data_IF_017667769058
#
_entry.id   IF_017667769058
#
_cell.length_a   1.000
_cell.length_b   1.000
_cell.length_c   1.000
_cell.angle_alpha   90.00
_cell.angle_beta   90.00
_cell.angle_gamma   90.00
#
_symmetry.space_group_name_H-M   'P 1'
#
loop_
_entity.id
_entity.type
_entity.pdbx_description
1 polymer ?
#
# COMPACT_ATOMS: atom_id res chain seq x y z
N UNK A 1 4.96 24.16 -28.65
CA UNK A 1 4.89 24.88 -27.25
C UNK A 1 3.49 24.11 -26.45
N UNK A 2 3.79 23.12 -26.34
CA UNK A 2 2.37 22.45 -25.55
C UNK A 2 1.92 22.84 -23.80
N UNK A 3 0.30 23.65 -23.68
CA UNK A 3 0.31 24.02 -22.64
C UNK A 3 -0.98 23.69 -21.86
N UNK A 4 -0.30 23.14 -20.84
CA UNK A 4 -1.18 21.83 -19.91
C UNK A 4 -2.35 23.18 -19.17
N UNK A 5 -3.66 22.37 -18.94
CA UNK A 5 -4.75 23.39 -18.43
C UNK A 5 -5.03 22.60 -17.37
N UNK A 6 -5.47 22.79 -15.91
CA UNK A 6 -6.05 22.32 -14.93
C UNK A 6 -7.40 22.42 -14.96
N UNK A 7 -8.22 21.78 -14.58
CA UNK A 7 -9.39 21.78 -14.45
C UNK A 7 -9.84 21.87 -13.71
N UNK A 8 -10.26 23.06 -12.86
CA UNK A 8 -10.90 22.85 -10.99
C UNK A 8 -11.71 21.81 -11.12
N UNK A 9 -11.46 20.80 -10.49
CA UNK A 9 -12.45 19.74 -10.03
C UNK A 9 -13.36 20.84 -9.11
N UNK A 10 -14.63 20.79 -9.57
CA UNK A 10 -15.63 21.34 -8.31
C UNK A 10 -16.37 19.74 -8.22
N UNK A 11 -16.26 19.34 -7.18
CA UNK A 11 -17.48 18.65 -6.48
C UNK A 11 -18.65 18.67 -6.09
N UNK A 12 -19.71 18.14 -7.00
CA UNK A 12 -20.90 17.83 -6.38
C UNK A 12 -21.45 16.50 -5.57
N UNK A 13 -21.14 16.71 -4.73
CA UNK A 13 -22.08 15.73 -4.25
C UNK A 13 -23.70 15.23 -4.36
N UNK A 14 -23.61 14.52 -5.60
CA UNK A 14 -25.03 14.31 -5.95
C UNK A 14 -25.57 12.82 -5.81
N UNK A 15 -26.31 12.28 -4.47
CA UNK A 15 -26.77 11.44 -3.84
C UNK A 15 -27.48 10.95 -5.00
N UNK A 16 -27.41 9.95 -5.48
CA UNK A 16 -28.04 9.28 -6.36
C UNK A 16 -28.89 8.09 -5.43
N UNK A 17 -30.42 8.54 -5.72
CA UNK A 17 -31.86 7.85 -4.84
C UNK A 17 -31.86 6.43 -6.40
N UNK A 18 -31.44 5.07 -5.99
CA UNK A 18 -32.03 4.34 -7.33
C UNK A 18 -33.04 3.81 -6.71
N UNK A 19 -34.37 4.35 -7.95
CA UNK A 19 -35.72 3.98 -7.58
C UNK A 19 -35.41 2.49 -8.30
N UNK A 20 -36.15 1.62 -7.20
CA UNK A 20 -36.93 0.66 -8.08
C UNK A 20 -37.93 0.58 -8.48
N UNK A 21 -37.78 0.79 -10.24
CA UNK A 21 -39.26 0.29 -10.85
C UNK A 21 -39.66 -1.12 -10.92
N UNK A 22 -40.98 -1.43 -9.82
CA UNK A 22 -41.58 -2.79 -10.47
C UNK A 22 -42.21 -3.00 -11.38
N UNK A 23 -42.49 -3.68 -12.55
CA UNK A 23 -43.13 -4.15 -13.49
C UNK A 23 -43.77 -5.24 -12.75
N UNK A 24 -45.46 -4.77 -12.84
CA UNK A 24 -46.30 -5.64 -12.92
C UNK A 24 -47.21 -6.44 -13.90
N UNK A 25 -46.94 -7.26 -14.01
CA UNK A 25 -47.90 -7.86 -15.49
C UNK A 25 -48.85 -8.61 -15.25
N UNK A 26 -49.76 -8.25 -15.79
CA UNK A 26 -51.32 -8.19 -15.76
C UNK A 26 -51.84 -9.52 -16.67
N UNK A 27 -52.09 -11.03 -16.16
CA UNK A 27 -52.41 -11.59 -17.39
C UNK A 27 -53.58 -11.68 -17.39
N UNK A 28 -54.87 -11.84 -18.20
CA UNK A 28 -55.81 -11.77 -18.45
C UNK A 28 -56.32 -13.01 -18.53
N UNK A 29 -57.64 -13.74 -17.71
CA UNK A 29 -57.76 -15.13 -17.66
C UNK A 29 -59.12 -15.18 -18.73
N UNK A 30 -59.27 -16.36 -19.26
CA UNK A 30 -59.99 -16.71 -20.19
C UNK A 30 -60.38 -18.54 -20.19
N UNK A 31 -61.74 -18.84 -19.50
CA UNK A 31 -62.41 -20.10 -19.35
C UNK A 31 -63.11 -20.42 -20.25
N UNK A 32 -62.24 -21.52 -19.99
CA UNK A 32 -62.81 -22.89 -21.14
C UNK A 32 -62.83 -24.06 -20.38
N UNK A 33 -64.38 -24.93 -19.97
CA UNK A 33 -64.38 -25.99 -19.56
C UNK A 33 -64.58 -27.09 -20.34
N UNK A 34 -63.38 -28.62 -19.98
CA UNK A 34 -63.84 -29.77 -20.10
C UNK A 34 -63.29 -30.78 -19.58
N UNK A 35 -63.42 -31.60 -18.52
CA UNK A 35 -62.95 -32.92 -17.89
C UNK A 35 -63.51 -33.88 -19.19
N UNK A 36 -62.86 -35.05 -19.04
CA UNK A 36 -62.53 -35.92 -18.37
C UNK A 36 -61.46 -36.67 -18.13
N UNK A 37 -60.88 -37.49 -17.27
CA UNK A 37 -60.09 -38.21 -16.96
C UNK A 37 -58.68 -38.84 -17.56
N UNK A 38 -57.94 -39.40 -17.35
CA UNK A 38 -57.12 -40.23 -17.37
C UNK A 38 -55.68 -40.58 -15.70
N UNK A 39 -55.57 -41.37 -15.04
CA UNK A 39 -54.60 -41.95 -14.96
C UNK A 39 -53.48 -41.10 -13.91
N UNK A 40 -52.84 -40.95 -12.72
CA UNK A 40 -51.98 -40.99 -11.82
C UNK A 40 -50.95 -41.53 -12.73
N UNK A 41 -49.73 -40.47 -13.45
CA UNK A 41 -48.91 -41.16 -13.86
C UNK A 41 -47.90 -40.53 -12.67
N UNK A 42 -47.01 -41.30 -11.67
CA UNK A 42 -45.88 -41.53 -10.57
C UNK A 42 -44.92 -40.81 -11.16
N UNK A 43 -44.55 -39.44 -10.34
CA UNK A 43 -43.35 -38.62 -11.10
C UNK A 43 -42.40 -39.15 -11.04
N UNK A 44 -41.67 -39.56 -12.04
CA UNK A 44 -39.85 -40.27 -12.03
C UNK A 44 -39.29 -39.40 -11.30
N UNK A 45 -38.36 -39.94 -10.28
CA UNK A 45 -37.16 -38.94 -9.74
C UNK A 45 -36.51 -38.53 -11.19
N UNK A 46 -36.47 -37.11 -10.82
CA UNK A 46 -34.95 -36.51 -11.15
C UNK A 46 -33.86 -37.55 -11.62
N UNK A 47 -33.75 -37.78 -12.44
CA UNK A 47 -31.95 -38.15 -12.71
C UNK A 47 -30.79 -37.33 -11.67
N UNK A 48 -30.62 -37.64 -11.36
CA UNK A 48 -29.03 -36.60 -10.54
C UNK A 48 -27.65 -36.68 -11.72
N UNK A 49 -27.92 -35.34 -12.07
CA UNK A 49 -26.84 -35.40 -12.85
C UNK A 49 -25.65 -36.62 -13.44
N UNK A 50 -25.25 -36.65 -14.14
CA UNK A 50 -24.39 -37.45 -14.10
C UNK A 50 -22.98 -36.95 -13.79
N UNK A 51 -21.97 -37.71 -12.85
CA UNK A 51 -20.81 -36.66 -12.14
C UNK A 51 -20.34 -36.07 -13.39
N UNK A 52 -19.53 -34.92 -12.76
CA UNK A 52 -18.43 -34.41 -14.07
C UNK A 52 -17.37 -35.34 -14.55
N UNK A 53 -17.35 -35.53 -15.97
CA UNK A 53 -15.67 -36.70 -16.11
C UNK A 53 -14.40 -36.18 -15.51
N UNK A 54 -13.74 -37.08 -15.01
CA UNK A 54 -12.35 -36.60 -14.08
C UNK A 54 -11.73 -35.68 -14.64
N UNK A 55 -11.50 -35.57 -16.04
CA UNK A 55 -11.22 -34.33 -16.68
C UNK A 55 -11.71 -32.87 -16.50
N UNK A 56 -12.86 -32.84 -16.61
CA UNK A 56 -13.66 -31.91 -16.48
C UNK A 56 -13.75 -31.23 -14.20
N UNK A 57 -13.51 -31.80 -13.57
CA UNK A 57 -13.15 -31.57 -12.44
C UNK A 57 -11.52 -31.33 -11.94
N UNK A 58 -10.74 -32.27 -12.82
CA UNK A 58 -9.67 -31.38 -12.62
C UNK A 58 -9.30 -30.41 -13.26
N UNK A 59 -9.85 -29.72 -14.48
CA UNK A 59 -9.82 -28.40 -14.96
C UNK A 59 -10.54 -27.55 -14.38
N UNK A 60 -11.41 -28.26 -13.40
CA UNK A 60 -11.90 -26.78 -12.70
C UNK A 60 -11.18 -26.03 -11.34
N UNK A 61 -10.11 -27.60 -10.58
CA UNK A 61 -10.03 -27.85 -9.41
C UNK A 61 -8.43 -26.28 -9.92
N UNK A 62 -7.72 -27.51 -11.51
CA UNK A 62 -6.85 -26.20 -11.97
C UNK A 62 -6.81 -24.55 -12.13
N UNK A 63 -8.45 -24.31 -12.45
CA UNK A 63 -8.73 -22.94 -12.91
C UNK A 63 -9.10 -22.37 -11.07
N UNK A 64 -9.82 -22.86 -10.39
CA UNK A 64 -9.97 -22.39 -9.51
C UNK A 64 -8.35 -22.31 -8.56
N UNK A 65 -7.19 -23.02 -8.60
CA UNK A 65 -6.17 -22.79 -7.73
C UNK A 65 -5.68 -21.36 -8.73
N UNK A 66 -5.99 -21.33 -9.97
CA UNK A 66 -5.26 -20.35 -10.65
C UNK A 66 -5.66 -18.73 -10.58
N UNK A 67 -6.78 -19.07 -9.70
CA UNK A 67 -7.59 -17.61 -9.70
C UNK A 67 -7.62 -17.24 -8.00
N UNK A 68 -7.52 -18.31 -7.22
CA UNK A 68 -6.83 -18.16 -5.93
C UNK A 68 -5.22 -17.71 -5.78
N UNK A 69 -4.78 -17.94 -6.48
CA UNK A 69 -2.99 -17.55 -6.70
C UNK A 69 -2.86 -15.82 -6.98
N UNK A 70 -4.08 -15.60 -7.97
CA UNK A 70 -3.99 -14.20 -8.58
C UNK A 70 -4.03 -13.24 -7.39
N UNK A 71 -5.55 -13.85 -6.71
CA UNK A 71 -6.05 -12.74 -5.87
C UNK A 71 -4.76 -13.15 -4.86
N UNK A 72 -4.29 -14.38 -3.86
CA UNK A 72 -3.73 -14.51 -3.06
C UNK A 72 -2.02 -13.30 -3.38
N UNK A 73 -2.00 -13.22 -4.72
CA UNK A 73 -0.82 -12.62 -5.24
C UNK A 73 -1.16 -10.49 -5.37
N UNK A 74 -2.38 -10.26 -5.81
CA UNK A 74 -2.17 -9.32 -5.26
C UNK A 74 -2.73 -8.42 -4.07
N UNK A 75 -3.55 -9.81 -3.27
CA UNK A 75 -3.64 -9.22 -1.96
C UNK A 75 -2.30 -9.02 -1.54
N UNK A 76 -1.38 -9.97 -1.18
CA UNK A 76 0.04 -10.22 -0.92
C UNK A 76 1.13 -9.36 -0.81
N UNK A 77 1.04 -8.52 -1.97
CA UNK A 77 1.87 -7.85 -2.95
C UNK A 77 2.34 -6.64 -2.30
N UNK A 78 1.76 -5.90 -1.64
CA UNK A 78 2.19 -5.24 -0.80
C UNK A 78 2.87 -5.61 0.38
N UNK A 79 2.94 -6.48 1.06
CA UNK A 79 3.51 -6.94 2.47
C UNK A 79 4.72 -7.88 1.64
N UNK A 80 5.08 -8.40 0.58
CA UNK A 80 6.40 -8.93 0.37
C UNK A 80 7.16 -7.34 -0.67
N UNK A 81 6.45 -6.66 -1.18
CA UNK A 81 7.50 -5.38 -1.72
C UNK A 81 7.58 -4.06 -0.30
N UNK A 82 7.13 -4.24 0.54
CA UNK A 82 7.34 -3.73 2.05
C UNK A 82 8.72 -4.82 2.24
N UNK A 83 8.43 -5.56 2.11
CA UNK A 83 9.69 -6.73 3.28
C UNK A 83 11.08 -6.36 2.18
N UNK A 84 10.91 -6.41 0.96
CA UNK A 84 12.12 -5.93 0.40
C UNK A 84 12.73 -4.51 0.94
N UNK A 85 12.34 -3.37 1.26
CA UNK A 85 12.30 -2.30 1.64
C UNK A 85 12.99 -2.83 3.16
N UNK A 86 11.93 -3.49 4.45
CA UNK A 86 12.48 -3.71 5.17
C UNK A 86 14.15 -4.82 5.13
N UNK A 87 14.08 -5.58 4.56
CA UNK A 87 15.22 -6.76 4.72
C UNK A 87 16.52 -5.60 4.31
N UNK A 88 16.62 -4.80 3.14
CA UNK A 88 17.51 -4.13 2.53
C UNK A 88 17.60 -2.81 3.81
N UNK A 89 16.92 -2.02 4.35
CA UNK A 89 16.93 -0.83 4.80
C UNK A 89 17.18 -1.33 6.66
N UNK A 90 16.64 -2.53 7.64
CA UNK A 90 17.16 -3.17 8.77
C UNK A 90 17.65 -4.25 8.93
N UNK A 91 17.81 -5.19 8.02
CA UNK A 91 18.25 -6.87 7.95
C UNK A 91 19.56 -6.87 7.27
N UNK A 92 19.90 -6.64 6.13
CA UNK A 92 20.92 -6.45 5.08
C UNK A 92 22.10 -5.16 5.77
N UNK A 93 22.69 -5.85 7.09
CA UNK A 93 23.87 -4.65 7.51
C UNK A 93 24.95 -4.44 6.75
N UNK A 94 25.19 -4.84 5.81
CA UNK A 94 26.87 -4.97 4.76
C UNK A 94 25.80 -4.38 3.87
N UNK A 95 24.25 -4.34 3.10
CA UNK A 95 24.27 -3.99 2.04
C UNK A 95 24.25 -1.96 1.76
N UNK A 96 24.02 -1.38 1.22
CA UNK A 96 24.30 -0.31 0.59
C UNK A 96 22.97 0.79 1.15
N UNK A 97 22.22 -0.13 1.12
CA UNK A 97 20.72 0.64 1.56
C UNK A 97 20.02 0.23 3.03
N UNK A 98 21.09 0.11 3.66
CA UNK A 98 20.98 -0.26 5.38
C UNK A 98 21.35 1.09 5.98
N UNK A 99 19.90 1.60 6.46
CA UNK A 99 19.83 2.51 7.55
C UNK A 99 20.22 2.57 8.77
N UNK A 100 18.92 1.28 9.52
CA UNK A 100 19.19 1.11 11.22
C UNK A 100 18.78 -0.24 11.12
N UNK A 101 19.38 -0.84 12.56
CA UNK A 101 18.09 -1.95 12.68
C UNK A 101 16.79 -2.06 13.50
N UNK A 102 15.88 -2.84 13.92
CA UNK A 102 14.43 -2.57 14.23
C UNK A 102 14.41 -1.32 15.68
N UNK A 103 13.69 -0.95 15.29
CA UNK A 103 13.74 0.18 17.18
C UNK A 103 15.19 1.28 16.94
N UNK A 104 15.40 1.51 15.95
CA UNK A 104 16.29 2.50 15.65
C UNK A 104 16.30 3.36 14.67
N UNK A 105 16.52 4.88 14.90
CA UNK A 105 15.95 5.67 13.54
C UNK A 105 17.53 5.69 12.94
N UNK A 106 17.28 5.65 11.43
CA UNK A 106 18.56 5.89 11.09
C UNK A 106 18.46 7.04 9.99
N UNK A 107 18.96 8.24 10.23
CA UNK A 107 18.90 9.61 9.32
C UNK A 107 19.93 9.68 8.66
N UNK A 108 18.54 10.20 7.37
CA UNK A 108 19.54 10.81 5.95
C UNK A 108 18.81 12.27 5.67
N UNK A 109 20.29 13.14 5.71
CA UNK A 109 20.16 14.09 5.67
C UNK A 109 20.27 14.19 4.14
N UNK A 110 20.53 14.58 3.60
CA UNK A 110 20.07 14.15 2.22
C UNK A 110 18.85 14.32 1.05
N UNK A 111 18.54 14.75 0.25
CA UNK A 111 17.54 14.56 -0.86
C UNK A 111 17.97 14.02 -2.21
N UNK A 112 16.96 13.24 -2.85
CA UNK A 112 17.33 12.17 -3.45
C UNK A 112 18.13 12.74 -5.01
N UNK A 113 18.72 11.79 -5.63
CA UNK A 113 19.23 12.31 -6.78
C UNK A 113 18.82 11.60 -8.14
N UNK A 114 19.58 11.66 -9.13
CA UNK A 114 19.10 10.63 -10.15
C UNK A 114 19.95 9.34 -9.92
N UNK A 115 20.72 9.60 -8.61
CA UNK A 115 21.77 8.43 -8.66
C UNK A 115 21.20 7.35 -7.54
N UNK A 116 19.84 7.57 -7.03
CA UNK A 116 19.11 7.07 -6.31
C UNK A 116 17.95 6.72 -6.81
N UNK A 117 18.26 5.20 -7.01
CA UNK A 117 17.80 4.24 -8.17
C UNK A 117 17.27 3.01 -7.49
N UNK A 118 17.16 3.30 -5.95
CA UNK A 118 16.17 2.17 -5.17
C UNK A 118 14.64 2.31 -5.22
N UNK A 119 14.52 3.43 -5.33
CA UNK A 119 12.95 3.87 -5.35
C UNK A 119 12.53 4.69 -6.60
N UNK A 120 11.51 4.32 -7.31
CA UNK A 120 10.87 4.72 -8.03
C UNK A 120 10.64 6.71 -7.71
N UNK A 121 10.05 7.76 -8.29
CA UNK A 121 9.55 8.97 -7.89
C UNK A 121 10.02 9.27 -6.76
N UNK A 122 11.59 9.24 -6.64
CA UNK A 122 12.01 9.75 -5.49
C UNK A 122 11.92 10.93 -5.17
N UNK A 123 11.45 11.56 -3.78
CA UNK A 123 11.25 12.87 -2.76
C UNK A 123 12.54 13.64 -2.83
N UNK A 124 12.74 14.60 -3.96
CA UNK A 124 14.03 16.09 -2.84
C UNK A 124 13.30 17.12 -2.37
N UNK A 125 12.30 16.75 -1.67
CA UNK A 125 11.74 18.15 -1.15
C UNK A 125 11.87 17.99 0.85
N UNK A 126 11.83 16.56 0.79
CA UNK A 126 12.08 16.52 2.09
C UNK A 126 12.94 15.26 2.80
N UNK A 127 14.11 15.46 3.23
CA UNK A 127 14.88 14.54 4.14
C UNK A 127 13.96 13.72 4.68
N UNK A 128 14.29 12.21 4.74
CA UNK A 128 14.08 11.40 5.01
C UNK A 128 14.90 10.74 6.75
N UNK A 129 13.85 10.14 7.57
CA UNK A 129 14.35 9.44 8.48
C UNK A 129 13.41 7.58 8.65
N UNK A 130 14.05 6.79 8.68
CA UNK A 130 13.94 5.87 8.43
C UNK A 130 13.49 5.01 9.86
N UNK A 131 12.68 4.14 10.40
CA UNK A 131 12.62 3.58 11.82
C UNK A 131 11.42 2.32 11.51
N UNK A 132 11.99 1.10 11.34
CA UNK A 132 11.51 -0.15 11.37
C UNK A 132 10.98 -0.27 13.09
N UNK A 133 10.07 -0.93 12.94
CA UNK A 133 9.27 -1.31 14.34
C UNK A 133 9.44 -2.42 14.64
N UNK A 134 10.05 -3.50 16.01
CA UNK A 134 9.56 -4.92 16.16
C UNK A 134 8.64 -4.53 17.50
N UNK A 135 7.59 -4.88 17.62
CA UNK A 135 6.34 -4.29 18.54
C UNK A 135 6.01 -5.39 19.06
N UNK A 136 6.76 -6.60 19.28
CA UNK A 136 6.57 -8.28 19.66
C UNK A 136 6.67 -8.36 21.03
N UNK A 137 7.70 -6.80 21.77
CA UNK A 137 7.56 -7.67 23.11
C UNK A 137 7.44 -6.84 24.14
N UNK A 138 7.15 -5.13 23.44
CA UNK A 138 6.30 -4.24 23.93
C UNK A 138 6.23 -3.12 22.65
N UNK A 139 5.38 -1.91 23.20
CA UNK A 139 5.13 -0.38 22.47
C UNK A 139 6.40 0.19 22.20
N UNK A 140 6.65 0.58 21.06
CA UNK A 140 8.24 2.22 21.26
C UNK A 140 6.97 3.16 21.29
N UNK A 141 8.18 4.30 22.06
CA UNK A 141 7.72 5.46 22.18
C UNK A 141 8.24 6.69 21.40
N UNK A 142 8.01 7.12 20.45
CA UNK A 142 9.03 8.48 19.22
C UNK A 142 8.08 9.55 19.72
N UNK A 143 9.26 10.00 20.11
CA UNK A 143 9.37 12.17 20.38
C UNK A 143 10.02 12.46 19.24
N UNK A 144 9.19 13.85 18.77
CA UNK A 144 9.38 14.50 18.30
C UNK A 144 9.71 15.91 18.93
N UNK A 145 10.53 16.55 18.61
CA UNK A 145 10.73 17.66 19.39
C UNK A 145 9.75 18.70 18.65
N UNK A 146 9.64 20.20 19.21
CA UNK A 146 8.95 21.18 18.46
C UNK A 146 9.94 21.53 17.42
N UNK A 147 8.94 21.99 16.38
CA UNK A 147 9.39 22.09 14.93
C UNK A 147 8.33 23.64 14.33
N UNK A 148 9.34 24.46 13.92
CA UNK A 148 8.96 25.67 13.07
C UNK A 148 7.34 25.61 12.56
N UNK A 149 6.46 26.70 12.46
CA UNK A 149 5.15 26.69 11.83
C UNK A 149 5.17 26.69 10.69
N UNK A 150 6.20 27.28 9.97
CA UNK A 150 6.52 27.06 8.54
C UNK A 150 7.06 26.10 8.13
N UNK A 151 7.87 25.26 8.66
CA UNK A 151 8.37 23.66 8.26
C UNK A 151 7.54 22.55 8.55
N UNK A 152 7.57 21.89 7.00
CA UNK A 152 6.57 20.47 7.01
C UNK A 152 7.62 19.53 7.62
N UNK A 153 6.94 19.05 8.02
CA UNK A 153 7.30 17.52 8.69
C UNK A 153 5.78 16.81 9.03
N UNK A 154 6.57 15.39 8.53
CA UNK A 154 5.55 14.25 9.28
C UNK A 154 6.27 12.96 9.69
N UNK A 155 5.80 12.43 10.32
CA UNK A 155 5.97 10.70 10.44
C UNK A 155 4.80 9.60 10.50
N UNK A 156 4.79 9.62 9.25
CA UNK A 156 4.20 8.38 8.34
C UNK A 156 4.01 7.01 9.14
N UNK A 157 3.22 6.12 9.80
CA UNK A 157 3.33 5.58 10.23
C UNK A 157 2.18 4.18 9.60
N UNK A 158 3.10 3.57 9.13
CA UNK A 158 2.77 2.15 7.66
C UNK A 158 2.75 0.67 8.46
N UNK A 159 1.79 0.06 8.34
CA UNK A 159 1.90 -1.45 9.11
C UNK A 159 2.30 -2.27 7.69
N UNK A 160 2.44 -3.59 8.01
CA UNK A 160 3.27 -4.56 6.86
C UNK A 160 2.16 -4.74 6.08
N UNK A 161 0.93 -4.49 5.86
CA UNK A 161 -0.06 -4.39 5.00
C UNK A 161 0.38 -3.47 3.74
N UNK A 162 0.97 -2.07 4.40
CA UNK A 162 1.08 -0.73 3.29
C UNK A 162 0.08 -0.20 3.49
N UNK A 163 -0.93 -0.42 4.75
CA UNK A 163 -1.57 0.53 5.02
C UNK A 163 -1.13 1.93 6.05
N UNK A 164 -1.66 3.37 5.55
CA UNK A 164 -1.09 4.40 6.49
C UNK A 164 -2.10 4.32 7.70
N UNK A 165 -1.73 3.75 8.69
CA UNK A 165 -2.69 3.23 9.71
C UNK A 165 -2.72 5.27 10.91
N UNK A 166 -1.39 5.92 10.73
CA UNK A 166 -1.46 6.84 11.33
C UNK A 166 -0.71 8.14 10.84
N UNK A 167 -0.47 9.04 11.56
CA UNK A 167 0.23 10.67 11.49
C UNK A 167 0.39 10.89 12.15
N UNK A 168 2.56 11.37 12.75
CA UNK A 168 2.43 12.40 14.02
C UNK A 168 3.09 13.64 13.09
N UNK A 169 2.43 14.57 13.10
CA UNK A 169 2.31 16.06 12.00
C UNK A 169 2.44 17.18 12.95
N UNK A 170 2.10 18.17 12.46
CA UNK A 170 1.69 19.34 12.66
C UNK A 170 0.40 19.40 13.67
N UNK A 171 -1.06 19.07 12.99
CA UNK A 171 -1.69 18.45 13.51
C UNK A 171 -1.94 17.67 14.67
N UNK A 172 -1.31 16.60 14.62
CA UNK A 172 -1.34 15.82 16.24
C UNK A 172 -0.29 16.33 17.41
N UNK A 173 0.82 17.63 16.57
CA UNK A 173 1.62 17.83 17.56
C UNK A 173 1.00 19.50 18.54
N UNK A 174 0.40 19.74 17.71
CA UNK A 174 0.17 21.75 17.87
C UNK A 174 1.23 22.43 17.74
N UNK A 175 2.22 21.85 16.35
CA UNK A 175 3.59 22.58 16.33
C UNK A 175 4.17 22.71 18.15
N UNK A 176 4.06 21.57 19.04
CA UNK A 176 4.88 21.33 20.55
C UNK A 176 5.53 19.86 20.29
N UNK A 177 6.63 20.48 20.88
CA UNK A 177 7.11 18.71 20.95
C UNK A 177 6.45 17.66 21.80
N UNK A 178 6.47 16.33 21.49
CA UNK A 178 5.52 15.38 22.19
C UNK A 178 6.32 14.06 21.77
N UNK A 179 5.64 13.14 22.66
CA UNK A 179 5.59 11.64 22.85
C UNK A 179 4.73 10.89 22.45
N UNK A 180 4.91 10.06 21.52
CA UNK A 180 3.76 9.15 20.91
C UNK A 180 3.97 8.04 21.14
N UNK A 181 3.40 6.90 21.09
CA UNK A 181 3.11 5.71 21.31
C UNK A 181 2.38 4.72 19.94
N UNK A 182 3.41 3.98 19.62
CA UNK A 182 2.78 2.81 18.49
C UNK A 182 3.27 1.34 19.11
N UNK A 183 2.14 0.84 19.33
CA UNK A 183 1.86 -0.55 19.90
C UNK A 183 1.28 -1.19 19.08
N UNK A 184 1.47 -2.60 19.46
CA UNK A 184 1.50 -3.95 17.98
C UNK A 184 0.07 -4.27 18.52
N UNK A 185 -0.64 -5.92 17.72
CA UNK A 185 -1.99 -5.91 17.79
C UNK A 185 -1.65 -6.54 19.36
N UNK A 186 -1.22 -6.88 19.83
CA UNK A 186 -1.52 -7.66 21.30
C UNK A 186 -1.23 -6.82 22.64
N UNK A 187 -0.69 -5.26 22.08
CA UNK A 187 -0.96 -4.53 23.73
C UNK A 187 -2.75 -3.84 23.73
N UNK A 188 -2.77 -4.45 25.20
CA UNK A 188 -3.95 -4.13 25.42
C UNK A 188 -4.03 -3.01 26.55
N UNK A 189 -2.85 -2.18 27.06
CA UNK A 189 -2.92 -1.55 28.00
C UNK A 189 -3.72 0.02 27.92
N UNK A 190 -3.19 0.80 29.11
CA UNK A 190 -4.03 2.21 28.99
C UNK A 190 -2.84 3.07 28.13
N UNK A 191 -3.24 4.45 27.79
CA UNK A 191 -2.43 5.51 27.22
C UNK A 191 -1.39 5.60 28.79
N UNK A 192 0.26 5.57 28.54
CA UNK A 192 0.71 5.91 29.82
C UNK A 192 1.14 7.38 29.75
N UNK A 193 1.45 7.62 30.94
CA UNK A 193 1.89 9.09 31.17
C UNK A 193 2.88 9.51 30.52
N UNK A 194 2.60 11.11 29.96
CA UNK A 194 3.96 11.24 29.12
C UNK A 194 3.38 11.44 27.76
N UNK A 195 2.75 10.12 27.54
CA UNK A 195 2.57 9.97 25.99
C UNK A 195 1.16 10.49 25.93
N UNK A 196 1.11 11.45 24.35
CA UNK A 196 0.21 12.13 23.99
C UNK A 196 -1.33 11.18 23.49
N UNK A 197 -0.49 10.12 22.71
CA UNK A 197 -1.63 9.62 21.96
C UNK A 197 -0.85 8.07 21.82
N UNK A 198 -1.89 7.24 21.60
CA UNK A 198 -1.37 5.86 21.21
C UNK A 198 -2.12 5.93 19.85
N UNK A 199 -1.56 5.01 18.90
CA UNK A 199 -1.19 4.63 17.79
C UNK A 199 -1.02 2.81 17.85
N UNK A 200 -2.37 2.70 17.51
CA UNK A 200 -2.48 0.94 17.31
C UNK A 200 -1.52 0.08 15.72
N UNK A 201 -0.69 -0.58 15.67
CA UNK A 201 -0.80 -1.11 14.23
C UNK A 201 -1.60 -2.38 14.41
N UNK A 202 -1.99 -3.01 13.25
CA UNK A 202 -2.83 -4.13 13.20
C UNK A 202 -1.29 -5.46 13.03
N UNK A 203 -0.38 -5.08 12.60
CA UNK A 203 0.98 -5.84 12.55
C UNK A 203 1.87 -6.18 13.69
N UNK A 204 2.42 -6.70 14.17
CA UNK A 204 3.44 -6.92 15.13
C UNK A 204 5.25 -6.34 14.55
N UNK A 205 5.09 -6.08 13.26
CA UNK A 205 5.84 -5.17 12.66
C UNK A 205 5.71 -3.98 12.21
N UNK A 206 5.76 -2.81 11.90
CA UNK A 206 5.78 -1.41 11.29
C UNK A 206 6.63 -0.55 11.21
N UNK A 207 6.29 0.45 10.24
CA UNK A 207 7.89 1.72 9.72
C UNK A 207 6.72 2.47 10.01
N UNK A 208 7.60 3.48 10.67
CA UNK A 208 7.82 4.74 10.33
C UNK A 208 8.12 5.44 10.02
N UNK A 209 7.97 6.59 8.56
CA UNK A 209 9.18 7.42 7.67
C UNK A 209 8.57 8.68 7.83
N UNK A 210 10.16 9.24 8.24
CA UNK A 210 10.00 10.64 8.69
C UNK A 210 10.38 11.61 7.60
N UNK A 211 9.40 12.67 7.24
CA UNK A 211 9.75 13.53 6.14
C UNK A 211 10.14 15.05 7.13
N UNK A 212 10.90 15.67 6.45
CA UNK A 212 11.40 16.56 7.09
C UNK A 212 11.93 17.61 5.81
N UNK A 213 10.98 18.41 5.76
CA UNK A 213 11.27 19.58 4.95
C UNK A 213 12.44 20.74 4.61
N UNK A 214 12.79 20.50 3.86
CA UNK A 214 14.28 21.19 3.49
C UNK A 214 13.74 22.66 2.40
N UNK A 215 14.02 23.57 3.26
CA UNK A 215 13.46 25.19 2.65
C UNK A 215 14.41 25.57 1.79
N UNK A 216 15.69 25.15 1.34
CA UNK A 216 16.82 25.46 0.59
C UNK A 216 18.11 25.10 1.13
N UNK A 217 18.74 24.73 0.26
CA UNK A 217 20.16 24.35 0.31
C UNK A 217 21.10 24.66 1.41
N UNK A 218 20.64 25.46 1.70
CA UNK A 218 21.24 26.31 2.97
C UNK A 218 20.87 26.14 4.76
N UNK A 219 19.73 25.10 4.05
CA UNK A 219 19.18 24.93 5.45
C UNK A 219 19.48 23.03 5.99
N UNK A 220 19.87 22.61 5.14
CA UNK A 220 20.55 21.41 5.72
C UNK A 220 20.55 21.21 7.05
N UNK A 221 21.76 22.34 7.37
CA UNK A 221 22.12 21.97 8.84
C UNK A 221 20.98 21.61 10.03
N UNK A 222 20.16 22.69 9.60
CA UNK A 222 18.67 22.60 10.22
C UNK A 222 18.14 21.48 10.66
N UNK A 223 17.84 20.90 8.95
CA UNK A 223 17.56 19.86 9.04
C UNK A 223 17.71 18.26 9.84
N UNK A 224 19.27 18.58 9.92
CA UNK A 224 20.32 17.62 10.58
C UNK A 224 19.96 17.45 11.80
N UNK A 225 19.74 19.30 12.23
CA UNK A 225 19.71 19.40 13.81
C UNK A 225 18.29 18.54 13.86
N UNK A 226 17.50 19.14 13.70
CA UNK A 226 15.79 18.72 13.64
C UNK A 226 15.94 16.77 13.99
N UNK A 227 16.45 16.12 12.68
CA UNK A 227 16.47 14.93 12.86
C UNK A 227 17.55 14.23 14.07
N UNK A 228 18.25 15.09 14.31
CA UNK A 228 19.03 14.27 15.74
C UNK A 228 18.35 14.45 17.13
N UNK A 229 17.19 15.31 16.89
CA UNK A 229 16.16 14.99 18.36
C UNK A 229 15.05 13.97 17.82
N UNK A 230 14.27 13.46 17.03
CA UNK A 230 13.81 12.58 17.18
C UNK A 230 14.59 11.27 18.11
N UNK A 231 13.77 10.75 18.42
CA UNK A 231 14.06 9.23 19.15
C UNK A 231 12.90 8.66 19.76
N UNK A 232 13.41 7.38 19.50
CA UNK A 232 13.02 6.05 19.72
C UNK A 232 13.33 5.49 20.89
N UNK A 233 12.15 4.95 21.63
CA UNK A 233 12.38 3.81 23.00
C UNK A 233 11.73 3.23 23.02
N UNK A 234 11.90 1.43 23.62
CA UNK A 234 10.69 1.13 24.66
C UNK A 234 9.80 1.48 25.01
N UNK A 235 8.94 1.12 25.42
CA UNK A 235 8.11 1.98 26.43
C UNK A 235 8.18 1.82 27.87
N UNK A 236 8.82 0.74 28.40
CA UNK A 236 9.71 -0.03 29.82
C UNK A 236 10.90 1.50 29.73
N UNK A 237 11.63 1.37 28.94
CA UNK A 237 12.78 2.67 28.95
C UNK A 237 12.06 3.90 28.65
N UNK A 238 10.88 4.49 28.28
CA UNK A 238 10.59 5.68 28.43
C UNK A 238 9.85 5.85 29.94
N UNK A 239 9.50 4.43 30.56
CA UNK A 239 8.77 4.72 31.86
C UNK A 239 9.47 4.99 33.00
N UNK A 240 10.84 4.33 32.53
CA UNK A 240 11.86 3.88 33.00
C UNK A 240 11.55 2.54 34.52
N UNK A 241 10.79 2.00 33.65
CA UNK A 241 10.19 0.26 34.45
C UNK A 241 11.46 -0.67 33.61
N UNK A 242 11.35 -1.84 34.96
CA UNK A 242 11.70 -3.35 34.06
C UNK A 242 11.12 -3.63 32.35
N UNK A 243 12.24 -3.73 31.67
CA UNK A 243 11.82 -4.58 30.44
C UNK A 243 11.10 -5.38 30.91
N UNK A 244 9.98 -5.84 29.30
CA UNK A 244 9.70 -7.26 29.42
C UNK A 244 10.64 -8.13 28.85
N UNK A 245 10.66 -9.47 28.89
CA UNK A 245 11.12 -10.65 28.51
C UNK A 245 11.13 -10.20 26.64
N UNK A 246 12.38 -10.44 26.11
CA UNK A 246 12.63 -10.46 24.94
C UNK A 246 11.89 -10.99 24.00
N UNK A 247 11.36 -10.67 22.98
CA UNK A 247 10.73 -10.94 21.24
C UNK A 247 11.60 -12.41 20.97
N UNK A 248 11.44 -13.54 20.84
CA UNK A 248 12.12 -14.50 20.31
C UNK A 248 12.63 -14.30 18.75
N UNK A 249 14.00 -14.40 18.59
CA UNK A 249 14.90 -14.02 17.36
C UNK A 249 14.49 -14.05 16.32
N UNK A 250 14.40 -13.38 15.54
CA UNK A 250 14.06 -14.33 14.06
C UNK A 250 14.79 -13.97 12.98
N UNK A 251 15.12 -15.09 12.18
CA UNK A 251 15.69 -15.35 10.85
C UNK A 251 14.73 -14.71 9.79
N UNK A 252 15.08 -13.69 9.01
CA UNK A 252 14.74 -13.45 8.01
C UNK A 252 15.17 -14.06 6.67
N UNK A 253 14.47 -14.73 5.58
CA UNK A 253 14.78 -15.36 4.79
C UNK A 253 15.58 -13.87 4.05
N UNK A 254 16.94 -14.39 3.50
CA UNK A 254 17.16 -13.20 2.42
C UNK A 254 16.52 -13.02 0.88
N UNK A 255 16.30 -11.10 0.91
CA UNK A 255 15.66 -10.96 -0.06
C UNK A 255 15.90 -11.30 -1.70
N UNK A 256 15.41 -12.06 -2.62
CA UNK A 256 15.59 -12.00 -3.52
C UNK A 256 14.75 -11.98 -4.80
N UNK A 257 15.16 -10.82 -6.16
CA UNK A 257 14.16 -10.40 -6.62
C UNK A 257 13.34 -11.97 -7.34
N UNK A 258 13.87 -13.00 -8.33
CA UNK A 258 13.58 -13.39 -8.54
C UNK A 258 12.82 -14.38 -8.07
N UNK A 259 12.97 -15.11 -7.13
CA UNK A 259 11.90 -15.64 -6.19
C UNK A 259 11.12 -14.93 -6.05
N UNK A 260 11.16 -13.66 -5.14
CA UNK A 260 9.71 -12.62 -5.37
C UNK A 260 8.90 -12.53 -6.46
N UNK A 261 9.04 -12.60 -8.06
CA UNK A 261 8.64 -12.51 -8.91
C UNK A 261 7.88 -13.84 -9.47
N UNK A 262 8.23 -15.40 -8.32
CA UNK A 262 7.78 -16.50 -8.91
C UNK A 262 7.35 -17.16 -7.10
N UNK A 263 7.01 -18.83 -7.59
CA UNK A 263 6.57 -19.03 -6.72
C UNK A 263 6.90 -18.62 -5.20
N UNK A 264 8.64 -18.28 -5.25
CA UNK A 264 9.04 -17.92 -3.72
C UNK A 264 8.05 -16.73 -2.98
N UNK A 265 7.44 -16.09 -3.99
CA UNK A 265 6.71 -15.03 -3.18
C UNK A 265 5.77 -15.16 -2.16
N UNK A 266 5.07 -16.44 -2.30
CA UNK A 266 4.41 -17.54 -1.27
C UNK A 266 5.08 -17.75 -0.26
N UNK A 267 6.47 -17.99 -0.06
CA UNK A 267 7.40 -18.20 0.75
C UNK A 267 7.48 -16.47 1.76
N UNK A 268 7.92 -15.82 1.34
CA UNK A 268 7.72 -14.64 1.99
C UNK A 268 6.57 -13.98 2.62
N UNK A 269 5.45 -14.11 1.59
CA UNK A 269 4.22 -14.08 2.17
C UNK A 269 3.69 -14.41 3.61
N UNK A 270 4.17 -15.93 3.14
CA UNK A 270 4.02 -16.91 4.72
C UNK A 270 4.46 -16.44 6.05
N UNK A 271 6.45 -16.14 5.57
CA UNK A 271 6.95 -15.66 6.43
C UNK A 271 6.43 -14.14 7.50
N UNK A 272 5.59 -13.49 5.89
CA UNK A 272 5.54 -12.30 6.88
C UNK A 272 3.72 -12.48 8.01
N UNK A 273 3.04 -13.19 7.01
CA UNK A 273 1.70 -13.77 7.70
C UNK A 273 1.80 -14.15 9.32
N UNK A 274 3.04 -14.54 9.76
CA UNK A 274 2.82 -14.27 11.32
C UNK A 274 3.39 -13.27 12.03
N UNK A 275 3.25 -11.98 11.53
CA UNK A 275 3.25 -10.84 12.29
C UNK A 275 2.25 -10.27 11.99
N UNK A 276 0.88 -10.67 11.23
CA UNK A 276 -0.24 -10.35 10.91
C UNK A 276 -1.27 -10.64 11.46
N UNK A 277 -1.91 -11.04 12.60
CA UNK A 277 -3.52 -11.09 12.79
C UNK A 277 -4.56 -11.36 11.98
N UNK A 278 -4.92 -12.41 11.87
CA UNK A 278 -6.27 -12.40 10.58
C UNK A 278 -7.07 -11.72 11.72
N UNK A 279 -7.63 -10.49 10.41
CA UNK A 279 -8.56 -9.76 11.19
C UNK A 279 -10.10 -10.78 10.48
N UNK A 280 -10.89 -10.52 11.39
CA UNK A 280 -12.54 -11.26 10.91
C UNK A 280 -12.91 -10.75 9.60
N UNK A 281 -12.96 -9.62 8.89
CA UNK A 281 -13.02 -8.95 7.67
C UNK A 281 -12.14 -9.97 6.56
N UNK A 282 -11.46 -10.91 7.32
CA UNK A 282 -10.23 -11.37 5.83
C UNK A 282 -10.15 -12.86 6.42
N UNK A 283 -11.09 -13.41 7.29
CA UNK A 283 -10.81 -14.86 7.93
C UNK A 283 -11.30 -15.80 6.80
N UNK A 284 -12.49 -15.58 5.58
CA UNK A 284 -12.44 -16.05 4.83
C UNK A 284 -12.01 -16.36 3.47
N UNK A 285 -10.74 -15.33 3.31
CA UNK A 285 -10.20 -14.91 2.32
C UNK A 285 -8.72 -15.81 2.35
N UNK A 286 -8.13 -15.47 3.82
CA UNK A 286 -7.37 -16.48 4.49
C UNK A 286 -7.37 -17.49 4.06
N UNK A 287 -8.97 -18.18 4.73
CA UNK A 287 -8.89 -19.41 4.43
C UNK A 287 -8.64 -20.17 2.73
N UNK A 288 -9.37 -19.29 2.06
CA UNK A 288 -8.93 -19.41 0.88
C UNK A 288 -7.48 -19.69 0.29
N UNK A 289 -6.78 -18.92 0.84
CA UNK A 289 -5.27 -18.84 0.47
C UNK A 289 -4.67 -20.07 1.07
N UNK A 290 -5.24 -20.45 2.22
CA UNK A 290 -4.65 -21.60 3.44
C UNK A 290 -4.42 -22.93 1.82
N UNK A 291 -5.80 -23.09 1.03
CA UNK A 291 -5.91 -23.92 -0.21
C UNK A 291 -4.77 -23.71 -0.89
N UNK A 292 -4.24 -23.34 -0.91
CA UNK A 292 -2.88 -23.09 -2.01
C UNK A 292 -1.42 -22.65 -1.19
N UNK A 293 -1.50 -23.39 0.13
CA UNK A 293 -0.46 -23.37 0.71
C UNK A 293 0.09 -21.98 1.30
N UNK A 294 -0.65 -20.64 1.26
CA UNK A 294 -0.58 -19.63 1.82
C UNK A 294 -1.37 -19.56 3.37
N UNK A 295 0.09 -20.03 4.35
CA UNK A 295 -0.68 -19.58 5.80
C UNK A 295 0.80 -19.21 6.56
N UNK A 296 0.05 -18.60 7.63
CA UNK A 296 1.22 -17.96 8.18
C UNK A 296 2.60 -18.77 9.37
N UNK A 297 3.68 -18.55 9.02
CA UNK A 297 4.99 -19.07 9.18
C UNK A 297 4.87 -20.25 8.56
N UNK A 298 4.34 -20.91 8.01
CA UNK A 298 4.16 -22.13 7.38
C UNK A 298 5.56 -22.35 6.20
N UNK A 299 6.33 -23.08 6.04
CA UNK A 299 7.14 -23.04 4.89
C UNK A 299 6.14 -23.47 3.33
N UNK A 300 6.65 -22.58 2.29
CA UNK A 300 5.97 -22.86 1.02
C UNK A 300 6.88 -23.94 -0.24
N UNK A 301 6.57 -24.89 0.01
CA UNK A 301 7.04 -26.05 -0.27
C UNK A 301 6.60 -26.19 -2.28
N UNK A 302 7.31 -25.84 -2.97
CA UNK A 302 7.38 -25.62 -4.15
C UNK A 302 7.52 -27.09 -4.53
N UNK A 303 8.61 -27.51 -4.26
CA UNK A 303 9.07 -28.93 -4.57
C UNK A 303 8.49 -30.34 -4.88
N UNK A 304 7.44 -29.72 -3.48
CA UNK A 304 6.77 -30.86 -3.27
C UNK A 304 4.70 -30.37 -4.47
N UNK A 305 4.93 -29.58 -5.13
CA UNK A 305 4.04 -29.69 -5.94
C UNK A 305 3.60 -30.19 -7.30
N UNK A 306 2.29 -30.82 -7.02
CA UNK A 306 2.48 -31.27 -8.56
C UNK A 306 2.66 -30.16 -9.97
N UNK A 307 3.36 -30.67 -11.27
CA UNK A 307 3.28 -29.40 -12.08
C UNK A 307 2.40 -29.17 -13.05
N UNK A 308 1.09 -29.34 -12.40
CA UNK A 308 0.17 -29.02 -13.02
C UNK A 308 -0.71 -27.66 -11.95
N UNK A 309 -0.41 -27.63 -10.69
CA UNK A 309 -0.23 -26.91 -9.58
C UNK A 309 0.69 -25.70 -9.81
N UNK A 310 1.68 -26.36 -10.03
CA UNK A 310 3.07 -24.94 -10.01
C UNK A 310 2.59 -24.84 -11.36
N UNK A 311 2.38 -24.83 -12.34
CA UNK A 311 1.91 -23.92 -13.90
C UNK A 311 0.01 -23.35 -13.33
N UNK A 312 -0.02 -23.63 -12.85
CA UNK A 312 -1.34 -23.05 -12.40
C UNK A 312 -1.46 -21.83 -11.29
N UNK A 313 -0.62 -21.83 -9.95
CA UNK A 313 0.09 -20.89 -9.27
C UNK A 313 0.51 -20.03 -10.19
N UNK A 314 1.97 -20.09 -10.99
CA UNK A 314 2.16 -19.45 -11.86
C UNK A 314 1.76 -18.28 -12.86
N UNK A 315 0.56 -19.28 -13.73
CA UNK A 315 -0.21 -18.74 -13.98
C UNK A 315 -1.04 -16.94 -13.32
N UNK A 316 -1.63 -17.76 -12.11
CA UNK A 316 -2.48 -17.25 -11.32
C UNK A 316 -1.57 -15.53 -11.26
N UNK A 317 -0.17 -15.72 -10.78
CA UNK A 317 0.81 -14.64 -10.48
C UNK A 317 0.86 -13.38 -12.09
N UNK A 318 1.18 -14.45 -13.53
CA UNK A 318 0.66 -14.02 -14.63
C UNK A 318 -0.45 -13.04 -14.95
N UNK A 319 -1.70 -13.38 -14.15
CA UNK A 319 -2.89 -13.17 -14.33
C UNK A 319 -3.00 -11.93 -14.05
N UNK A 320 -2.35 -11.76 -12.44
CA UNK A 320 -2.23 -10.70 -11.93
C UNK A 320 -1.64 -9.45 -12.05
N UNK A 321 -0.70 -9.51 -12.69
CA UNK A 321 0.56 -9.04 -13.54
C UNK A 321 -0.57 -8.37 -14.24
N UNK A 322 -0.91 -8.88 -15.65
CA UNK A 322 -1.88 -8.75 -16.71
C UNK A 322 -2.69 -7.63 -16.05
N UNK A 323 -3.63 -7.94 -15.35
CA UNK A 323 -4.37 -7.07 -14.39
C UNK A 323 -4.09 -5.70 -14.18
N UNK A 324 -3.05 -5.89 -13.25
CA UNK A 324 -2.37 -4.57 -13.18
C UNK A 324 -1.82 -3.78 -14.46
N UNK A 325 -1.42 -4.07 -15.53
CA UNK A 325 -1.40 -3.35 -16.91
C UNK A 325 -2.21 -3.08 -17.25
N UNK A 326 -3.80 -3.58 -17.12
CA UNK A 326 -4.60 -3.53 -17.60
C UNK A 326 -5.07 -2.23 -16.85
N UNK A 327 -5.24 -2.18 -15.72
CA UNK A 327 -5.76 -1.18 -14.76
C UNK A 327 -4.76 -0.03 -15.09
N UNK A 328 -3.09 0.13 -15.17
CA UNK A 328 -2.85 0.80 -15.54
C UNK A 328 -3.00 1.95 -16.60
N UNK A 329 -3.18 1.08 -18.14
CA UNK A 329 -3.53 1.56 -19.04
C UNK A 329 -4.95 2.35 -18.83
N UNK A 330 -5.84 1.83 -18.15
CA UNK A 330 -7.36 2.47 -18.31
C UNK A 330 -7.45 3.20 -17.44
N UNK A 331 -7.33 3.61 -16.25
CA UNK A 331 -7.60 4.04 -15.03
C UNK A 331 -6.80 5.15 -14.66
N UNK A 332 -5.36 4.74 -14.41
CA UNK A 332 -4.12 5.72 -13.79
C UNK A 332 -4.12 6.31 -15.18
N UNK A 333 -3.53 5.56 -16.24
CA UNK A 333 -3.02 6.74 -16.99
C UNK A 333 -3.76 7.43 -17.85
N UNK A 334 -5.07 7.33 -17.70
CA UNK A 334 -6.64 8.45 -17.73
C UNK A 334 -6.85 9.27 -16.91
N UNK A 335 -5.91 8.51 -15.62
CA UNK A 335 -6.56 10.10 -14.60
C UNK A 335 -7.45 9.98 -13.77
N UNK A 336 -8.26 8.67 -14.04
CA UNK A 336 -9.71 8.25 -13.27
C UNK A 336 -9.40 7.87 -11.93
N UNK A 337 -8.00 6.96 -11.61
CA UNK A 337 -7.61 6.70 -10.34
C UNK A 337 -6.26 7.72 -10.02
N UNK A 338 -5.89 8.27 -8.77
CA UNK A 338 -5.16 9.23 -8.60
C UNK A 338 -4.63 8.18 -7.45
N UNK A 339 -3.33 9.06 -7.79
CA UNK A 339 -2.33 8.66 -5.78
C UNK A 339 -3.31 8.70 -5.13
N UNK A 340 -4.17 9.44 -4.57
CA UNK A 340 -4.69 9.93 -3.45
C UNK A 340 -5.88 8.32 -2.97
N UNK A 341 -5.79 7.80 -4.24
CA UNK A 341 -6.79 6.41 -4.33
C UNK A 341 -6.27 5.24 -3.63
N UNK A 342 -5.20 5.02 -4.09
CA UNK A 342 -4.04 3.52 -4.03
C UNK A 342 -3.61 3.73 -2.51
N UNK A 343 -3.07 4.84 -1.57
CA UNK A 343 -2.99 5.14 -0.30
C UNK A 343 -3.55 5.57 0.41
N UNK A 344 -3.89 4.76 2.01
CA UNK A 344 -4.78 4.97 2.93
C UNK A 344 -5.06 4.12 4.04
N UNK A 345 -5.71 4.02 5.11
CA UNK A 345 -6.09 3.02 5.88
C UNK A 345 -6.80 2.29 5.30
N UNK A 346 -6.66 1.38 6.06
CA UNK A 346 -7.65 -0.22 5.54
C UNK A 346 -9.03 0.68 5.37
N UNK A 347 -9.33 1.47 6.18
CA UNK A 347 -10.73 1.94 6.35
C UNK A 347 -11.16 2.54 4.98
N UNK A 348 -10.31 3.19 4.59
CA UNK A 348 -10.69 4.13 3.34
C UNK A 348 -10.53 3.87 1.88
N UNK A 349 -9.30 2.59 2.45
CA UNK A 349 -8.87 1.53 0.95
C UNK A 349 -10.06 0.75 0.82
N UNK A 350 -10.55 -0.11 1.80
CA UNK A 350 -11.47 -1.18 2.23
C UNK A 350 -10.90 -2.18 1.43
N UNK A 351 -11.74 -3.30 0.58
CA UNK A 351 -11.18 -4.45 -0.22
C UNK A 351 -10.47 -4.03 -1.71
N UNK A 352 -10.41 -2.91 -1.84
CA UNK A 352 -9.58 -2.65 -3.04
C UNK A 352 -8.06 -3.22 -3.09
N UNK A 353 -7.75 -4.30 -2.88
CA UNK A 353 -6.60 -4.84 -2.95
C UNK A 353 -6.09 -4.33 -4.22
N UNK A 354 -6.43 -4.55 -5.80
CA UNK A 354 -5.86 -4.02 -6.93
C UNK A 354 -5.21 -2.36 -6.80
N UNK A 355 -5.91 -2.02 -6.21
CA UNK A 355 -5.50 -0.16 -5.89
C UNK A 355 -3.59 -0.49 -4.92
N UNK A 356 -4.00 -1.20 -3.88
CA UNK A 356 -2.92 -1.66 -3.01
C UNK A 356 -2.04 -2.22 -3.49
N UNK A 357 -2.16 -3.20 -4.76
CA UNK A 357 -0.81 -3.80 -5.66
C UNK A 357 -0.44 -2.46 -6.46
N UNK A 358 -1.27 -1.36 -7.02
CA UNK A 358 -0.57 -0.78 -8.43
C UNK A 358 -0.03 0.28 -7.14
N UNK A 359 -0.53 1.06 -5.82
CA UNK A 359 0.47 1.95 -5.04
C UNK A 359 1.87 1.16 -4.82
N UNK A 360 1.52 0.16 -4.12
CA UNK A 360 2.76 -0.94 -3.63
C UNK A 360 4.24 -1.05 -5.24
N UNK A 361 3.29 -1.07 -6.55
CA UNK A 361 4.07 -1.42 -7.82
C UNK A 361 5.04 -0.07 -7.96
N UNK A 362 4.19 0.73 -8.46
CA UNK A 362 3.75 2.04 -8.51
C UNK A 362 4.62 3.15 -7.75
N UNK A 363 5.08 2.67 -6.63
CA UNK A 363 4.96 3.65 -6.14
C UNK A 363 4.91 4.00 -4.21
N UNK A 364 5.63 2.72 -3.41
CA UNK A 364 5.49 1.80 -2.60
C UNK A 364 5.27 3.36 -0.86
N UNK A 365 4.34 3.65 -0.51
CA UNK A 365 4.62 4.32 1.00
C UNK A 365 4.20 6.05 0.71
N UNK A 366 3.41 5.68 -0.65
CA UNK A 366 3.01 6.82 -0.77
C UNK A 366 1.38 7.13 0.47
N UNK A 367 1.95 8.78 0.32
CA UNK A 367 0.85 9.50 1.44
C UNK A 367 -0.35 9.44 1.66
N UNK A 368 -1.58 8.77 2.84
CA UNK A 368 -2.68 9.09 2.44
C UNK A 368 -3.25 10.74 1.70
N UNK A 369 -4.42 10.77 1.32
CA UNK A 369 -4.95 12.09 0.52
C UNK A 369 -4.95 13.29 1.54
N UNK A 370 -5.19 12.70 3.00
CA UNK A 370 -5.35 13.98 3.85
C UNK A 370 -4.05 14.71 3.90
N UNK A 371 -2.86 14.00 3.70
CA UNK A 371 -1.90 14.61 3.89
C UNK A 371 -0.91 15.27 3.00
N UNK A 372 -0.96 14.46 2.20
CA UNK A 372 -0.45 14.83 0.37
C UNK A 372 -0.83 14.31 -1.02
N UNK A 373 -1.20 14.94 -1.47
CA UNK A 373 -2.04 15.13 -3.10
C UNK A 373 -1.09 15.30 -4.04
N UNK A 374 -1.09 14.13 -4.74
CA UNK A 374 -0.02 14.03 -6.29
C UNK A 374 -0.47 13.87 -7.13
N UNK A 375 -0.64 15.09 -8.29
CA UNK A 375 -0.90 15.00 -9.53
C UNK A 375 0.15 14.86 -10.39
N UNK A 376 -0.42 13.95 -11.24
CA UNK A 376 0.45 13.31 -12.61
C UNK A 376 -0.25 13.74 -13.81
N UNK A 377 1.37 14.37 -14.87
CA UNK A 377 0.94 14.74 -15.71
C UNK A 377 1.92 13.97 -16.91
N UNK A 378 0.67 12.70 -17.74
CA UNK A 378 1.38 12.24 -18.55
C UNK A 378 1.14 12.43 -19.86
N UNK A 379 0.15 13.32 -20.14
CA UNK A 379 -0.15 13.98 -21.72
C UNK A 379 -0.35 15.62 -21.66
N UNK A 380 -0.18 16.26 -22.75
CA UNK A 380 -0.42 18.23 -22.79
C UNK A 380 -1.90 18.19 -22.88
N UNK A 381 -2.20 19.10 -22.90
CA UNK A 381 -3.64 19.53 -23.46
C UNK A 381 -4.37 19.00 -24.03
N UNK A 382 -4.16 18.88 -25.24
CA UNK A 382 -4.46 17.97 -26.34
C UNK A 382 -5.11 16.27 -26.18
N UNK A 383 -4.07 15.74 -25.44
CA UNK A 383 -4.23 14.46 -25.06
C UNK A 383 -2.69 13.62 -25.26
N UNK A 384 -1.89 14.20 -25.94
CA UNK A 384 -0.70 13.52 -26.52
C UNK A 384 -0.09 13.25 -25.50
N UNK A 385 0.61 12.05 -25.57
CA UNK A 385 1.70 11.10 -24.81
C UNK A 385 2.91 13.04 -24.60
N UNK A 386 3.13 13.35 -23.36
CA UNK A 386 4.40 14.18 -22.60
C UNK A 386 5.81 13.62 -23.21
N UNK A 387 6.42 14.16 -24.42
CA UNK A 387 7.77 13.98 -25.03
C UNK A 387 8.72 14.90 -24.96
N UNK A 388 9.17 15.41 -23.73
CA UNK A 388 10.53 16.20 -23.11
C UNK A 388 11.56 16.52 -24.34
N UNK A 389 12.07 15.30 -24.72
CA UNK A 389 13.18 14.99 -26.02
C UNK A 389 12.71 15.53 -27.39
N UNK A 390 11.39 15.95 -27.88
CA UNK A 390 10.79 16.95 -28.80
C UNK A 390 10.25 18.37 -28.63
N UNK A 391 9.58 18.29 -27.40
CA UNK A 391 8.74 19.78 -27.14
C UNK A 391 9.23 20.36 -25.66
N UNK A 392 9.37 21.67 -25.33
CA UNK A 392 9.03 22.15 -24.09
C UNK A 392 8.00 22.25 -23.48
N UNK A 393 7.28 21.95 -22.17
CA UNK A 393 5.69 22.20 -21.58
C UNK A 393 5.86 23.28 -20.57
N UNK A 394 4.62 23.62 -20.66
CA UNK A 394 4.58 24.55 -19.71
C UNK A 394 3.61 24.49 -18.91
N UNK A 395 3.27 24.12 -17.26
CA UNK A 395 2.49 24.00 -16.39
C UNK A 395 2.19 25.59 -16.12
N UNK A 396 0.92 26.10 -16.08
CA UNK A 396 0.51 27.49 -15.83
C UNK A 396 -0.85 27.01 -14.97
N UNK A 397 -0.63 27.93 -13.68
CA UNK A 397 -1.46 27.92 -12.53
C UNK A 397 -2.27 29.39 -12.94
N UNK A 398 -3.78 29.80 -12.82
CA UNK A 398 -4.09 30.94 -12.42
C UNK A 398 -4.27 31.28 -11.07
N UNK A 399 -3.69 32.62 -11.04
CA UNK A 399 -3.44 33.38 -9.43
C UNK A 399 -4.64 32.87 -8.66
N UNK A 400 -5.61 32.20 -8.65
CA UNK A 400 -6.61 31.58 -7.93
C UNK A 400 -6.96 30.38 -7.86
N UNK A 401 -5.88 29.62 -8.44
CA UNK A 401 -5.88 28.77 -8.74
C UNK A 401 -4.42 27.96 -8.42
N UNK A 402 -4.07 28.16 -7.70
CA UNK A 402 -2.90 27.92 -6.90
C UNK A 402 -3.30 26.31 -5.82
N UNK A 403 -2.33 25.03 -5.95
CA UNK A 403 -2.61 24.12 -5.13
C UNK A 403 -3.01 24.84 -3.53
N UNK A 404 -4.25 24.14 -3.44
CA UNK A 404 -4.58 24.52 -2.13
C UNK A 404 -3.81 23.65 -0.86
N UNK A 405 -2.80 24.11 -0.40
CA UNK A 405 -1.70 23.19 0.40
C UNK A 405 -1.62 23.94 1.87
N UNK A 406 -1.57 23.30 3.03
CA UNK A 406 -1.67 24.43 4.02
C UNK A 406 0.16 24.24 4.24
N UNK A 407 0.81 23.49 3.91
CA UNK A 407 2.28 23.81 4.10
C UNK A 407 3.24 24.43 3.02
N UNK A 408 3.43 23.29 1.75
CA UNK A 408 4.30 23.73 0.65
C UNK A 408 3.02 22.69 -0.65
N UNK A 409 3.99 23.15 -1.78
CA UNK A 409 3.49 22.41 -3.32
C UNK A 409 5.06 22.42 -3.88
N UNK A 410 5.18 21.57 -4.65
CA UNK A 410 6.56 21.17 -5.63
C UNK A 410 6.07 20.77 -6.61
N UNK A 411 6.57 20.60 -8.06
CA UNK A 411 6.64 20.08 -9.19
C UNK A 411 7.93 19.23 -9.42
N UNK A 412 7.57 17.73 -9.31
CA UNK A 412 9.18 17.23 -9.99
C UNK A 412 8.84 16.94 -11.07
N UNK A 413 10.09 16.99 -11.98
CA UNK A 413 10.33 16.08 -13.43
C UNK A 413 11.41 14.74 -13.32
N UNK A 414 10.34 13.45 -13.77
CA UNK A 414 10.89 12.30 -13.89
C UNK A 414 11.19 11.72 -15.09
N UNK A 415 12.16 10.75 -15.51
CA UNK A 415 12.27 10.09 -16.57
C UNK A 415 11.36 9.32 -17.17
N UNK A 416 10.44 9.29 -18.07
CA UNK A 416 9.13 8.36 -18.30
C UNK A 416 9.34 7.24 -18.20
N UNK A 417 10.11 6.57 -18.46
CA UNK A 417 10.38 5.24 -18.51
C UNK A 417 11.07 4.21 -16.95
N UNK A 418 12.35 5.07 -16.69
CA UNK A 418 12.64 4.70 -15.40
C UNK A 418 12.23 5.38 -13.95
N UNK A 419 11.27 6.29 -14.26
CA UNK A 419 10.43 6.99 -13.02
C UNK A 419 11.45 7.67 -12.08
N UNK A 420 12.92 7.57 -12.04
CA UNK A 420 13.83 8.60 -11.81
C UNK A 420 13.87 9.91 -12.33
N UNK A 421 14.39 10.82 -10.90
CA UNK A 421 15.04 12.41 -11.54
C UNK A 421 15.72 11.96 -12.80
N UNK A 422 15.91 13.15 -13.29
CA UNK A 422 16.22 13.38 -14.44
C UNK A 422 17.51 14.24 -14.57
N UNK A 423 18.87 13.77 -14.63
CA UNK A 423 20.24 14.58 -14.68
C UNK A 423 20.01 16.16 -15.25
N UNK A 424 20.59 16.67 -14.90
CA UNK A 424 20.74 17.91 -15.39
C UNK A 424 22.18 19.12 -14.62
N UNK A 425 22.55 19.69 -15.58
CA UNK A 425 23.80 20.66 -14.89
C UNK A 425 23.66 21.69 -13.58
N UNK A 426 21.89 21.62 -13.63
CA UNK A 426 21.90 22.83 -12.89
C UNK A 426 21.56 22.37 -11.07
N UNK A 427 22.12 20.77 -11.28
CA UNK A 427 20.98 20.16 -9.75
C UNK A 427 19.95 20.36 -9.47
N UNK A 428 19.17 20.58 -9.73
CA UNK A 428 17.76 21.05 -9.61
C UNK A 428 16.80 19.81 -9.98
N UNK A 429 16.03 19.68 -9.14
CA UNK A 429 15.15 18.06 -9.57
C UNK A 429 13.62 18.64 -9.05
N UNK A 430 13.65 19.75 -8.67
CA UNK A 430 12.38 20.53 -8.42
C UNK A 430 12.26 21.82 -8.51
N UNK A 431 10.66 22.36 -8.54
CA UNK A 431 10.66 23.82 -8.70
C UNK A 431 8.93 24.26 -6.94
N UNK A 432 9.79 24.87 -6.67
CA UNK A 432 8.22 25.47 -5.40
C UNK A 432 8.00 26.57 -5.28
#
# INVERSE_FOLDING_TARGET
MATFYTPARHAPHLARRFGFALITLCALAACGKREPDTAAATPTPAASPPPAAPAAADAARTSALRATAKDAYIWGFPLVEGYKTLYQQAVDRGGANFHAGFNQIGNVATVATPKDTAIITPNSDTPYSFLWMDLRAEPVVISVPAIDAKRYFSVQLIDLYTYNFAYINRSATEGKAGAFMVAGPDWNGETPKGVRQVFRAETQLAYALFRTQLLAPSDLDNVKRLQAQYKVQPLSAFLGTPAPPAAAPLTFPPYDAEKANGLGFFSYLNFLLQFAPVLDSETALRQRFAGIGVEPGKPFDEAALPATDREALLGGIADANQELERFVATEINTAKVASADMFGTRAALKDNYLYRFAGAKLGIYGNSASEADYQSYFVDAQGTPADGSQHNYVLRFAKDQLPPTNAFWSVTLYDGKSKLLVDNPLDRYLIN
#
